data_IF_029527360115
#
_entry.id   IF_029527360115
#
_cell.length_a   1.000
_cell.length_b   1.000
_cell.length_c   1.000
_cell.angle_alpha   90.00
_cell.angle_beta   90.00
_cell.angle_gamma   90.00
#
_symmetry.space_group_name_H-M   'P 1'
#
loop_
_entity.id
_entity.type
_entity.pdbx_description
1 polymer ?
#
# COMPACT_ATOMS: atom_id res chain seq x y z
N UNK A 1 -20.34 7.29 -2.40
CA UNK A 1 -19.76 8.41 -2.79
C UNK A 1 -18.78 9.47 -1.95
N UNK A 2 -19.15 9.98 -1.20
CA UNK A 2 -19.30 10.56 -0.21
C UNK A 2 -17.60 10.49 0.76
N UNK A 3 -17.71 9.30 1.18
CA UNK A 3 -16.43 8.84 1.45
C UNK A 3 -15.10 8.35 1.26
N UNK A 4 -15.17 8.05 -0.52
CA UNK A 4 -14.30 7.74 -1.49
C UNK A 4 -13.93 8.86 -1.66
N UNK A 5 -14.88 10.22 -1.38
CA UNK A 5 -14.42 11.79 -2.12
C UNK A 5 -13.56 11.66 -0.68
N UNK A 6 -13.76 11.66 0.35
CA UNK A 6 -13.14 12.46 1.56
C UNK A 6 -12.04 11.49 1.29
N UNK A 7 -11.50 10.35 1.03
CA UNK A 7 -10.42 9.47 1.33
C UNK A 7 -9.83 9.71 0.36
N UNK A 8 -9.82 9.89 -1.43
CA UNK A 8 -9.01 11.01 -2.00
C UNK A 8 -9.14 12.13 -2.01
N UNK A 9 -9.50 13.28 -0.95
CA UNK A 9 -8.76 14.31 -0.74
C UNK A 9 -7.67 14.15 0.11
N UNK A 10 -8.04 12.96 0.79
CA UNK A 10 -6.68 13.21 2.18
C UNK A 10 -5.83 12.37 1.35
N UNK A 11 -6.12 11.65 0.32
CA UNK A 11 -4.49 10.80 -0.08
C UNK A 11 -4.48 11.55 -1.51
N UNK A 12 -4.48 12.32 -2.22
CA UNK A 12 -4.82 13.05 -3.45
C UNK A 12 -3.43 12.01 -4.53
N UNK A 13 -2.66 11.90 -4.32
CA UNK A 13 -1.60 11.12 -4.94
C UNK A 13 -1.90 9.39 -4.44
N UNK A 14 -2.56 9.02 -3.83
CA UNK A 14 -3.44 7.35 -3.98
C UNK A 14 -4.56 7.25 -5.22
N UNK A 15 -4.10 7.63 -6.60
CA UNK A 15 -4.98 7.98 -7.77
C UNK A 15 -6.15 6.49 -7.77
N UNK A 16 -5.36 5.32 -7.69
CA UNK A 16 -6.23 4.16 -7.43
C UNK A 16 -7.05 3.53 -6.54
N UNK A 17 -6.96 4.66 -5.68
CA UNK A 17 -8.22 4.74 -4.71
C UNK A 17 -9.64 4.96 -5.71
N UNK A 18 -9.20 5.90 -6.79
CA UNK A 18 -10.36 5.82 -7.85
C UNK A 18 -11.43 4.85 -8.04
N UNK A 19 -10.30 3.44 -8.14
CA UNK A 19 -11.09 2.30 -8.69
C UNK A 19 -11.39 1.52 -7.47
N UNK A 20 -11.37 1.73 -6.18
CA UNK A 20 -11.79 0.67 -4.93
C UNK A 20 -13.42 1.36 -4.53
N UNK A 21 -13.93 0.24 -4.36
CA UNK A 21 -15.30 0.09 -4.11
C UNK A 21 -15.59 0.97 -2.75
N UNK A 22 -15.95 1.56 -2.25
CA UNK A 22 -16.25 2.17 -0.48
C UNK A 22 -17.67 1.90 -0.14
N UNK A 23 -18.62 1.52 -0.89
CA UNK A 23 -20.16 1.16 -0.37
C UNK A 23 -20.64 0.52 0.46
N UNK A 24 -19.14 -0.55 1.29
CA UNK A 24 -19.11 -1.35 2.60
C UNK A 24 -18.30 -0.49 3.92
N UNK A 25 -17.64 0.75 3.64
CA UNK A 25 -17.09 1.09 4.17
C UNK A 25 -17.47 1.87 5.22
N UNK A 26 -17.31 1.47 6.41
CA UNK A 26 -17.47 2.63 7.58
C UNK A 26 -16.48 3.07 8.54
N UNK A 27 -16.00 4.27 7.64
CA UNK A 27 -14.57 4.98 8.46
C UNK A 27 -15.12 5.58 9.63
N UNK A 28 -13.86 5.27 11.17
CA UNK A 28 -13.91 5.79 11.75
C UNK A 28 -13.84 7.59 11.66
N UNK A 29 -14.53 8.34 12.35
CA UNK A 29 -14.53 9.89 12.72
C UNK A 29 -15.37 10.45 10.97
N UNK A 30 -16.51 9.67 10.87
CA UNK A 30 -17.30 9.86 9.50
C UNK A 30 -17.46 11.80 9.47
N UNK A 31 -17.57 11.81 10.63
CA UNK A 31 -17.94 13.56 10.68
C UNK A 31 -16.20 14.68 10.20
N UNK A 32 -15.29 13.99 11.05
CA UNK A 32 -14.10 14.58 10.62
C UNK A 32 -13.68 14.63 9.17
N UNK A 33 -14.52 13.00 8.53
CA UNK A 33 -13.48 13.35 6.80
C UNK A 33 -14.58 14.27 6.03
N UNK A 34 -15.92 14.07 6.30
CA UNK A 34 -16.91 14.92 5.60
C UNK A 34 -16.53 16.51 6.18
N UNK A 35 -16.11 16.69 6.92
CA UNK A 35 -15.81 18.36 7.43
C UNK A 35 -14.01 18.55 6.76
N UNK A 36 -13.20 17.79 6.62
CA UNK A 36 -12.31 18.03 5.77
C UNK A 36 -12.68 18.20 4.21
N UNK A 37 -13.66 17.46 3.75
CA UNK A 37 -14.04 17.48 2.22
C UNK A 37 -14.39 18.55 2.00
N UNK A 38 -15.21 19.32 3.37
CA UNK A 38 -16.21 20.11 3.12
C UNK A 38 -15.26 21.54 3.01
N UNK A 39 -14.21 21.36 3.80
CA UNK A 39 -13.25 22.77 3.36
C UNK A 39 -12.82 23.03 2.36
N UNK A 40 -12.32 22.36 1.49
CA UNK A 40 -11.89 22.31 0.43
C UNK A 40 -10.03 21.66 0.07
N UNK A 41 -9.88 21.41 1.73
CA UNK A 41 -8.43 21.29 1.64
C UNK A 41 -7.81 19.93 1.32
N UNK A 42 -6.73 19.85 0.97
CA UNK A 42 -6.37 18.80 0.08
C UNK A 42 -4.84 17.98 0.69
N UNK A 43 -4.64 16.51 0.62
CA UNK A 43 -3.32 15.80 0.94
C UNK A 43 -3.42 15.50 2.49
N UNK A 44 -2.58 14.70 3.27
CA UNK A 44 -2.26 14.31 4.50
C UNK A 44 -1.74 15.08 5.20
N UNK A 45 -0.69 16.09 5.08
CA UNK A 45 -0.27 17.14 5.96
C UNK A 45 -1.68 18.01 6.44
N UNK A 46 -2.36 18.39 5.02
CA UNK A 46 -3.68 18.74 6.16
C UNK A 46 -4.63 18.90 6.63
N UNK A 47 -4.94 17.42 6.25
CA UNK A 47 -5.78 16.50 6.80
C UNK A 47 -5.33 16.43 8.49
N UNK A 48 -3.75 16.11 8.88
CA UNK A 48 -3.41 16.21 10.11
C UNK A 48 -3.52 17.00 10.89
N UNK A 49 -3.02 18.22 10.63
CA UNK A 49 -3.60 20.08 11.13
C UNK A 49 -4.98 20.02 11.17
N UNK A 50 -5.91 19.17 10.60
CA UNK A 50 -7.38 19.52 10.90
C UNK A 50 -7.63 18.82 11.65
N UNK A 51 -7.68 16.95 11.78
CA UNK A 51 -7.79 16.65 12.84
C UNK A 51 -7.33 16.53 14.06
N UNK A 52 -6.02 17.17 14.38
CA UNK A 52 -5.03 17.72 15.37
C UNK A 52 -6.30 18.84 16.59
N UNK A 53 -6.67 20.05 15.51
CA UNK A 53 -7.52 20.94 16.07
C UNK A 53 -8.82 20.35 16.42
N UNK A 54 -9.53 19.33 16.04
CA UNK A 54 -11.02 18.77 16.23
C UNK A 54 -11.07 17.74 16.77
N UNK A 55 -10.49 16.68 16.75
CA UNK A 55 -10.50 15.52 17.64
C UNK A 55 -9.40 15.22 17.84
N UNK A 56 -7.94 15.33 17.93
CA UNK A 56 -6.42 14.79 18.14
C UNK A 56 -5.74 14.17 16.83
N UNK A 57 -4.58 14.58 17.26
CA UNK A 57 -3.73 13.46 16.41
C UNK A 57 -3.86 11.98 16.23
N UNK A 58 -4.17 11.31 16.68
CA UNK A 58 -4.32 9.88 16.66
C UNK A 58 -5.55 9.54 15.77
N UNK A 59 -6.39 10.34 15.47
CA UNK A 59 -7.27 10.02 14.40
C UNK A 59 -7.10 9.59 13.01
N UNK A 60 -6.03 10.28 12.67
CA UNK A 60 -5.11 10.12 11.84
C UNK A 60 -4.60 8.79 11.63
N UNK A 61 -3.62 8.09 12.25
CA UNK A 61 -3.24 6.83 12.14
C UNK A 61 -4.69 5.89 12.37
N UNK A 62 -5.63 6.08 13.32
CA UNK A 62 -7.07 5.08 12.94
C UNK A 62 -7.57 5.42 11.57
N UNK A 63 -7.65 6.35 10.70
CA UNK A 63 -7.77 6.69 9.62
C UNK A 63 -7.59 5.67 8.65
N UNK A 64 -5.99 6.18 8.82
CA UNK A 64 -4.99 5.35 7.44
C UNK A 64 -5.40 3.88 7.93
N UNK A 65 -4.87 3.23 9.49
CA UNK A 65 -5.14 1.59 9.71
C UNK A 65 -6.73 1.40 9.29
N UNK A 66 -7.83 2.00 9.57
CA UNK A 66 -9.02 1.41 9.52
C UNK A 66 -9.34 1.23 7.99
N UNK A 67 -8.51 2.35 6.73
CA UNK A 67 -8.47 2.32 5.44
C UNK A 67 -7.58 0.87 4.89
N UNK A 68 -6.73 0.46 5.64
CA UNK A 68 -5.82 -0.52 5.13
C UNK A 68 -6.68 -2.09 5.57
N UNK A 69 -7.35 -1.77 6.84
CA UNK A 69 -7.92 -3.06 7.02
C UNK A 69 -9.09 -3.15 6.12
N UNK A 70 -9.92 -2.30 5.85
CA UNK A 70 -10.66 -2.39 4.51
C UNK A 70 -10.23 -2.68 3.38
N UNK A 71 -9.28 -2.20 3.17
CA UNK A 71 -8.63 -2.85 1.33
C UNK A 71 -8.39 -4.61 1.63
N UNK A 72 -7.67 -4.49 2.53
CA UNK A 72 -7.46 -6.02 2.89
C UNK A 72 -8.37 -6.98 2.97
N UNK A 73 -9.09 -6.22 3.79
CA UNK A 73 -10.51 -7.66 3.86
C UNK A 73 -11.15 -7.51 2.32
N UNK A 74 -11.40 -6.78 1.24
CA UNK A 74 -12.07 -6.17 0.38
C UNK A 74 -11.16 -7.49 -0.57
N UNK A 75 -9.74 -7.17 -0.56
CA UNK A 75 -9.04 -8.54 -0.59
C UNK A 75 -9.13 -10.31 -0.63
N UNK A 76 -9.07 -10.25 0.76
CA UNK A 76 -9.30 -11.31 1.26
C UNK A 76 -10.44 -12.14 0.60
N UNK A 77 -11.55 -11.23 0.89
CA UNK A 77 -12.76 -11.75 1.02
C UNK A 77 -13.32 -11.98 -0.65
N UNK A 78 -12.91 -11.08 -1.80
CA UNK A 78 -13.68 -10.81 -2.51
C UNK A 78 -12.36 -11.12 -3.77
N UNK A 79 -11.19 -11.44 -3.48
CA UNK A 79 -10.29 -11.32 -4.57
C UNK A 79 -10.20 -9.99 -5.11
N UNK A 80 -10.71 -8.88 -4.70
CA UNK A 80 -10.42 -7.63 -5.76
C UNK A 80 -9.00 -7.24 -6.44
N UNK A 81 -9.06 -7.13 -7.35
CA UNK A 81 -7.47 -6.64 -7.77
C UNK A 81 -7.21 -5.37 -7.55
N UNK A 82 -8.73 -4.47 -7.43
CA UNK A 82 -8.39 -2.82 -7.34
C UNK A 82 -7.79 -2.33 -6.33
N UNK A 83 -7.86 -2.89 -4.96
CA UNK A 83 -7.12 -2.97 -4.11
C UNK A 83 -5.90 -3.11 -3.37
N UNK A 84 -5.18 -4.06 -4.84
CA UNK A 84 -3.86 -4.73 -4.35
C UNK A 84 -3.24 -3.36 -4.39
N UNK A 85 -3.02 -2.58 -5.29
CA UNK A 85 -1.79 -1.62 -5.31
C UNK A 85 -2.42 -0.57 -4.15
N UNK A 86 -3.17 -0.25 -3.93
CA UNK A 86 -3.66 1.00 -3.09
C UNK A 86 -3.43 0.48 -1.49
N UNK A 87 -3.33 -0.87 -1.44
CA UNK A 87 -3.22 -1.82 -0.32
C UNK A 87 -1.60 -1.14 -0.15
N UNK A 88 -0.77 -2.02 -0.85
CA UNK A 88 0.51 -1.28 -0.79
C UNK A 88 1.21 -0.27 -0.37
N UNK A 89 0.52 1.09 -1.16
CA UNK A 89 0.97 2.50 -0.70
C UNK A 89 0.04 2.70 0.35
N UNK A 90 -1.06 2.65 0.78
CA UNK A 90 -1.62 2.73 2.05
C UNK A 90 -1.11 2.56 3.10
N UNK A 91 -0.23 0.85 2.83
CA UNK A 91 0.37 0.81 4.16
C UNK A 91 1.69 1.11 4.25
N UNK A 92 2.85 1.83 3.39
CA UNK A 92 3.58 2.59 3.32
C UNK A 92 3.61 3.94 3.41
N UNK A 93 2.54 4.58 3.72
CA UNK A 93 2.01 5.82 4.04
C UNK A 93 1.90 5.67 5.31
N UNK A 94 1.55 4.83 5.85
CA UNK A 94 1.21 4.31 7.20
C UNK A 94 2.31 4.17 7.90
N UNK A 95 3.48 3.52 7.36
CA UNK A 95 4.68 3.68 7.69
C UNK A 95 5.25 4.87 7.91
N UNK A 96 5.29 5.74 6.77
CA UNK A 96 5.99 6.97 7.04
C UNK A 96 4.92 7.82 8.45
N UNK A 97 4.11 7.78 8.24
CA UNK A 97 2.78 8.61 9.15
C UNK A 97 3.73 7.99 10.85
N UNK A 98 3.84 7.17 11.03
CA UNK A 98 4.12 6.47 12.24
C UNK A 98 5.18 6.35 12.81
N UNK A 99 6.51 6.28 11.78
CA UNK A 99 7.95 6.36 11.90
C UNK A 99 7.98 8.45 12.44
N UNK A 100 7.15 9.24 11.77
CA UNK A 100 7.51 10.44 11.99
C UNK A 100 6.91 11.06 13.20
N UNK A 101 5.72 10.37 13.86
CA UNK A 101 5.20 10.70 14.90
C UNK A 101 5.79 9.79 16.26
N UNK A 102 6.77 8.82 16.37
CA UNK A 102 7.69 7.70 16.96
C UNK A 102 7.29 6.46 17.56
N UNK A 103 6.27 6.48 16.37
CA UNK A 103 5.29 4.48 16.84
C UNK A 103 5.86 3.65 15.83
N UNK A 104 7.23 3.17 16.80
CA UNK A 104 8.39 2.37 15.91
C UNK A 104 7.38 1.25 16.35
N UNK A 105 7.10 1.42 17.36
CA UNK A 105 6.59 -0.35 17.59
C UNK A 105 5.43 -0.65 17.34
N UNK A 106 4.57 0.07 17.12
CA UNK A 106 3.19 -0.30 16.26
C UNK A 106 3.23 -0.29 14.59
N UNK A 107 4.62 0.30 14.19
CA UNK A 107 5.07 -0.24 12.98
C UNK A 107 5.43 -1.91 12.99
N UNK A 108 6.19 -1.85 13.42
CA UNK A 108 6.66 -3.40 13.70
C UNK A 108 5.19 -4.50 14.10
N UNK A 109 4.71 -4.04 14.75
CA UNK A 109 2.92 -4.93 14.98
C UNK A 109 2.82 -5.14 13.65
N UNK A 110 2.39 -3.80 12.71
CA UNK A 110 2.23 -3.91 11.40
C UNK A 110 2.91 -5.03 10.50
N UNK A 111 3.84 -4.38 10.51
CA UNK A 111 4.57 -5.09 10.03
C UNK A 111 4.87 -6.99 9.84
N UNK A 112 4.57 -6.97 11.08
CA UNK A 112 4.75 -8.90 11.41
C UNK A 112 3.15 -9.36 11.27
N UNK A 113 2.21 -8.33 11.46
CA UNK A 113 0.55 -9.01 11.44
C UNK A 113 0.41 -9.06 9.47
N UNK A 114 0.96 -8.32 8.54
CA UNK A 114 0.46 -7.80 7.70
C UNK A 114 1.01 -8.19 5.74
N UNK A 115 2.55 -8.02 6.51
CA UNK A 115 3.61 -8.58 5.35
C UNK A 115 3.31 -9.39 4.33
N UNK A 116 2.91 -10.67 5.03
CA UNK A 116 2.35 -11.77 4.30
C UNK A 116 1.44 -11.42 2.98
N UNK A 117 0.34 -10.53 3.52
CA UNK A 117 -0.53 -10.06 2.54
C UNK A 117 0.43 -9.38 1.57
N UNK A 118 1.08 -8.40 1.65
CA UNK A 118 2.18 -7.49 0.89
C UNK A 118 2.38 -8.45 -0.32
N UNK A 119 3.15 -9.56 0.65
CA UNK A 119 3.81 -10.69 -0.42
C UNK A 119 2.77 -11.24 -1.47
N UNK A 120 2.14 -12.01 -0.99
CA UNK A 120 0.71 -12.81 -1.71
C UNK A 120 0.07 -11.38 -2.62
N UNK A 121 0.12 -10.32 -2.39
CA UNK A 121 -0.51 -9.00 -3.45
C UNK A 121 0.40 -8.66 -4.41
N UNK A 122 1.90 -8.80 -4.10
CA UNK A 122 2.59 -8.53 -4.97
C UNK A 122 3.17 -9.58 -5.94
N UNK A 123 2.60 -10.76 -6.29
CA UNK A 123 2.49 -11.67 -6.86
C UNK A 123 1.31 -11.39 -7.85
N UNK A 124 0.13 -10.90 -7.34
CA UNK A 124 -0.73 -10.41 -8.19
C UNK A 124 -0.52 -9.52 -9.23
N UNK A 125 0.42 -8.62 -8.86
CA UNK A 125 0.97 -7.31 -9.53
C UNK A 125 2.07 -7.99 -10.44
N UNK A 126 2.80 -8.99 -10.17
CA UNK A 126 3.66 -9.65 -11.08
C UNK A 126 2.98 -10.24 -12.60
N UNK A 127 1.62 -11.00 -12.00
CA UNK A 127 0.68 -11.51 -12.99
C UNK A 127 -0.14 -10.29 -14.12
N UNK A 128 -0.02 -9.53 -14.03
CA UNK A 128 -1.01 -8.56 -14.35
C UNK A 128 -0.69 -7.18 -14.51
N UNK A 129 0.52 -6.83 -14.37
CA UNK A 129 1.02 -5.34 -14.89
C UNK A 129 2.50 -5.87 -15.71
N UNK A 130 2.72 -4.10 -16.16
CA UNK A 130 3.94 -4.31 -16.87
C UNK A 130 4.97 -4.42 -16.26
N UNK A 131 6.40 -4.83 -16.64
CA UNK A 131 7.39 -4.81 -15.95
C UNK A 131 7.92 -4.03 -14.97
N UNK A 132 7.62 -2.82 -15.34
CA UNK A 132 8.48 -1.79 -14.88
C UNK A 132 8.14 -1.57 -13.42
N UNK A 133 6.20 -1.87 -13.33
CA UNK A 133 5.42 -1.60 -12.38
C UNK A 133 5.82 -2.53 -11.67
N UNK A 134 5.72 -3.78 -12.18
CA UNK A 134 6.17 -5.17 -11.13
C UNK A 134 6.94 -5.05 -10.71
N UNK A 135 8.37 -5.09 -11.42
CA UNK A 135 9.79 -4.50 -10.47
C UNK A 135 9.95 -3.57 -9.36
N UNK A 136 9.06 -2.49 -9.41
CA UNK A 136 8.69 -1.40 -8.73
C UNK A 136 7.81 -2.18 -7.21
N UNK A 137 6.81 -2.91 -7.83
CA UNK A 137 6.60 -2.97 -6.04
C UNK A 137 7.06 -4.45 -5.60
N UNK A 138 7.58 -5.50 -6.53
CA UNK A 138 8.19 -6.19 -6.05
C UNK A 138 9.27 -5.63 -4.85
N UNK A 139 10.20 -4.68 -5.38
CA UNK A 139 11.58 -4.40 -4.99
C UNK A 139 10.92 -3.85 -3.36
N UNK A 140 9.47 -2.78 -3.45
CA UNK A 140 9.30 -2.06 -2.13
C UNK A 140 9.29 -3.82 -0.86
N UNK A 141 7.71 -4.28 -1.50
CA UNK A 141 7.77 -5.63 -0.70
C UNK A 141 8.62 -6.63 -0.26
N UNK A 142 10.04 -6.88 -1.12
CA UNK A 142 11.06 -7.33 -0.50
C UNK A 142 11.75 -6.34 0.01
N UNK A 143 12.05 -5.40 0.26
CA UNK A 143 12.65 -4.61 1.35
C UNK A 143 11.89 -4.64 3.02
N UNK A 144 10.69 -4.80 2.55
CA UNK A 144 9.78 -5.11 4.16
C UNK A 144 10.30 -5.98 4.36
N UNK A 145 9.98 -7.33 3.41
CA UNK A 145 10.49 -8.59 4.21
C UNK A 145 11.58 -8.50 4.70
N UNK A 146 12.53 -8.02 4.28
CA UNK A 146 14.05 -8.09 5.20
C UNK A 146 13.87 -7.40 6.19
N UNK A 147 13.18 -6.42 6.16
CA UNK A 147 13.51 -5.44 7.27
C UNK A 147 12.37 -6.45 8.22
N UNK A 148 11.40 -6.86 7.99
CA UNK A 148 10.78 -7.97 8.63
C UNK A 148 11.84 -9.21 9.13
N UNK A 149 12.22 -9.92 8.34
CA UNK A 149 13.53 -11.22 8.73
C UNK A 149 14.30 -10.12 9.34
N UNK A 150 14.65 -9.27 10.01
CA UNK A 150 15.70 -8.37 10.68
C UNK A 150 15.23 -8.31 11.98
N UNK A 151 14.11 -7.64 12.20
CA UNK A 151 13.39 -7.31 13.53
C UNK A 151 12.28 -8.86 14.26
N UNK A 152 12.17 -9.33 13.12
CA UNK A 152 12.16 -10.67 13.94
C UNK A 152 12.45 -12.14 13.69
N UNK A 153 12.49 -13.12 14.58
CA UNK A 153 13.45 -14.06 14.53
C UNK A 153 12.84 -15.08 14.07
N UNK A 154 11.19 -15.43 13.87
CA UNK A 154 10.74 -16.57 13.64
C UNK A 154 10.98 -16.82 11.62
N UNK A 155 11.04 -17.76 11.48
CA UNK A 155 11.72 -18.39 10.27
C UNK A 155 10.78 -17.85 9.08
N UNK A 156 9.09 -18.06 9.49
CA UNK A 156 8.06 -17.71 8.80
C UNK A 156 8.99 -15.68 7.91
N UNK A 157 9.26 -15.14 8.48
CA UNK A 157 9.69 -14.16 7.89
C UNK A 157 10.48 -14.27 6.87
N UNK A 158 11.88 -14.46 7.35
CA UNK A 158 13.24 -15.09 6.88
C UNK A 158 12.60 -15.92 5.17
N UNK A 159 11.88 -16.97 5.33
CA UNK A 159 11.21 -17.35 4.33
C UNK A 159 10.35 -16.51 3.38
N UNK A 160 9.54 -15.81 3.66
CA UNK A 160 8.82 -14.41 2.95
C UNK A 160 9.96 -13.47 2.15
N UNK A 161 11.17 -13.03 2.90
CA UNK A 161 12.16 -12.42 2.32
C UNK A 161 13.11 -13.14 0.90
N UNK A 162 13.29 -14.65 1.38
CA UNK A 162 14.00 -15.67 0.47
C UNK A 162 12.91 -15.99 -0.70
N UNK A 163 11.70 -16.27 -0.29
CA UNK A 163 10.68 -16.23 -1.88
C UNK A 163 10.64 -15.13 -2.37
N UNK A 164 10.07 -13.46 -1.97
CA UNK A 164 10.28 -12.24 -2.87
C UNK A 164 11.41 -11.90 -3.77
N UNK A 165 12.70 -12.36 -2.96
CA UNK A 165 13.84 -12.71 -3.41
C UNK A 165 14.01 -12.98 -4.51
N UNK A 166 13.73 -14.63 -4.78
CA UNK A 166 13.85 -15.18 -5.62
C UNK A 166 13.06 -14.44 -6.94
N UNK A 167 11.61 -14.36 -6.45
CA UNK A 167 11.03 -13.57 -7.46
C UNK A 167 11.06 -12.69 -8.10
N UNK A 168 11.71 -11.53 -7.38
CA UNK A 168 12.10 -10.33 -8.01
C UNK A 168 13.39 -10.36 -9.08
N UNK A 169 14.41 -11.48 -8.84
CA UNK A 169 15.66 -12.16 -9.45
C UNK A 169 15.34 -12.42 -11.01
N UNK A 170 13.97 -13.40 -11.02
CA UNK A 170 13.40 -13.86 -12.18
C UNK A 170 12.74 -13.25 -13.08
N UNK A 171 12.09 -12.20 -11.99
CA UNK A 171 11.05 -11.27 -12.79
C UNK A 171 12.61 -9.86 -13.53
N UNK A 172 13.61 -9.93 -12.94
CA UNK A 172 14.64 -9.21 -13.29
C UNK A 172 15.11 -9.87 -14.98
N UNK A 173 15.35 -10.99 -14.57
CA UNK A 173 16.33 -11.77 -15.95
C UNK A 173 14.93 -11.73 -16.88
N UNK A 174 13.63 -12.14 -16.59
CA UNK A 174 12.63 -12.49 -17.71
C UNK A 174 12.49 -11.17 -18.68
N UNK A 175 12.15 -9.87 -17.39
CA UNK A 175 11.96 -8.45 -18.04
C UNK A 175 13.21 -8.12 -18.78
N UNK A 176 14.41 -8.29 -18.57
CA UNK A 176 15.64 -8.10 -18.97
C UNK A 176 15.64 -8.66 -20.79
N UNK A 177 15.18 -10.22 -20.76
CA UNK A 177 15.58 -10.48 -22.32
C UNK A 177 14.03 -9.96 -23.00
N UNK A 178 13.11 -9.51 -21.95
CA UNK A 178 11.89 -8.83 -23.39
C UNK A 178 12.78 -7.60 -23.27
N UNK A 179 13.68 -6.44 -23.06
CA UNK A 179 14.20 -5.98 -23.32
C UNK A 179 15.82 -5.87 -25.00
N UNK A 180 16.05 -7.19 -24.58
CA UNK A 180 16.84 -7.82 -25.95
C UNK A 180 15.51 -8.16 -27.57
N UNK A 181 14.51 -8.35 -26.52
CA UNK A 181 13.85 -8.67 -27.88
C UNK A 181 12.73 -7.75 -28.28
N UNK A 182 12.22 -6.26 -27.96
CA UNK A 182 11.95 -5.15 -28.60
C UNK A 182 13.74 -4.71 -29.48
N UNK A 183 14.72 -4.48 -28.89
CA UNK A 183 16.12 -4.18 -29.77
C UNK A 183 16.34 -5.02 -31.34
N UNK A 184 15.51 -6.62 -31.05
CA UNK A 184 16.23 -6.93 -32.40
C UNK A 184 14.84 -6.73 -33.20
N UNK A 185 13.79 -6.61 -32.58
CA UNK A 185 12.23 -5.86 -33.91
C UNK A 185 12.62 -5.15 -34.37
N UNK A 186 13.47 -4.26 -33.88
CA UNK A 186 13.45 -2.21 -34.26
C UNK A 186 14.40 -2.18 -35.28
N UNK A 187 15.23 -3.27 -35.73
CA UNK A 187 16.11 -3.43 -36.69
C UNK A 187 15.98 -4.17 -38.56
N UNK A 188 14.87 -4.15 -38.62
CA UNK A 188 14.17 -5.16 -39.67
C UNK A 188 12.85 -4.43 -39.87
N UNK A 189 13.39 -3.36 -40.44
CA UNK A 189 12.31 -2.27 -41.48
C UNK A 189 12.98 -1.79 -42.59
#
# INVERSE_FOLDING_TARGET
>A
MRVKEAIMAILPELEELGEVEFGQYSPPYPNLLFAFLGSGKRGLPEFERFAEKTVGKDAVGQILLSLLQYLLIRYRRYGEYSVVKPTIKVFLTLNGWLNEKGFESEWKLLLHNFIGYLVDMAAKIEEREDCETALSYLTVVYRLTKEASEDFTEEYFRKLSETVGEKLDSLRESCGEIGHKFKKDAQGC
#
